data_IF_411445154201
#
_entry.id   IF_411445154201
#
_cell.length_a   1.000
_cell.length_b   1.000
_cell.length_c   1.000
_cell.angle_alpha   90.00
_cell.angle_beta   90.00
_cell.angle_gamma   90.00
#
_symmetry.space_group_name_H-M   'P 1'
#
loop_
_entity.id
_entity.type
_entity.pdbx_description
1 polymer ?
#
# COMPACT_ATOMS: atom_id res chain seq x y z
N UNK A 1 -12.76 30.86 -15.22
CA UNK A 1 -12.60 30.02 -14.22
C UNK A 1 -11.88 30.85 -13.37
N UNK A 2 -12.08 30.84 -11.98
CA UNK A 2 -10.89 31.11 -10.68
C UNK A 2 -10.13 30.45 -10.54
N UNK A 3 -8.94 31.28 -9.98
CA UNK A 3 -7.92 30.26 -9.60
C UNK A 3 -7.85 29.16 -9.04
N UNK A 4 -9.34 29.73 -8.01
CA UNK A 4 -9.42 28.73 -6.51
C UNK A 4 -9.96 27.25 -7.27
N UNK A 5 -11.00 28.02 -8.22
CA UNK A 5 -11.68 26.58 -8.85
C UNK A 5 -11.02 25.68 -9.93
N UNK A 6 -10.21 26.56 -10.66
CA UNK A 6 -9.22 25.83 -11.42
C UNK A 6 -8.03 24.86 -10.10
N UNK A 7 -7.72 25.41 -9.17
CA UNK A 7 -7.07 24.36 -8.15
C UNK A 7 -7.95 23.06 -7.42
N UNK A 8 -9.18 23.60 -7.29
CA UNK A 8 -9.94 22.83 -6.59
C UNK A 8 -10.36 21.56 -7.86
N UNK A 9 -10.62 21.89 -8.77
CA UNK A 9 -10.84 20.90 -9.82
C UNK A 9 -9.76 19.80 -10.25
N UNK A 10 -8.14 20.68 -10.45
CA UNK A 10 -7.50 19.54 -10.67
C UNK A 10 -6.68 18.80 -8.86
N UNK A 11 -7.16 19.24 -8.13
CA UNK A 11 -7.16 18.16 -6.52
C UNK A 11 -8.35 17.34 -6.58
N UNK A 12 -9.82 17.66 -7.26
CA UNK A 12 -10.31 16.72 -7.57
C UNK A 12 -10.03 15.40 -9.09
N UNK A 13 -9.90 15.85 -9.61
CA UNK A 13 -8.98 15.15 -10.71
C UNK A 13 -7.86 13.98 -10.29
N UNK A 14 -6.60 14.84 -9.91
CA UNK A 14 -5.53 14.05 -9.08
C UNK A 14 -5.97 13.20 -8.44
N UNK A 15 -6.86 13.36 -7.39
CA UNK A 15 -7.24 12.40 -6.34
C UNK A 15 -8.19 11.61 -6.48
N UNK A 16 -8.68 11.85 -8.07
CA UNK A 16 -9.34 9.79 -8.42
C UNK A 16 -8.57 9.80 -8.87
N UNK A 17 -7.82 9.76 -9.73
CA UNK A 17 -6.56 9.15 -10.61
C UNK A 17 -5.82 8.71 -9.32
N UNK A 18 -5.48 8.87 -8.42
CA UNK A 18 -4.47 8.07 -7.05
C UNK A 18 -5.20 7.08 -6.42
N UNK A 19 -6.69 7.84 -6.60
CA UNK A 19 -7.75 6.86 -5.99
C UNK A 19 -7.58 5.52 -6.93
N UNK A 20 -8.09 5.48 -8.26
CA UNK A 20 -8.16 4.40 -9.16
C UNK A 20 -6.77 4.06 -9.34
N UNK A 21 -6.21 4.15 -8.85
CA UNK A 21 -4.79 3.68 -9.21
C UNK A 21 -4.65 2.35 -7.60
N UNK A 22 -5.17 2.86 -6.48
CA UNK A 22 -5.03 1.55 -5.34
C UNK A 22 -6.07 0.53 -5.96
N UNK A 23 -6.99 0.35 -7.01
CA UNK A 23 -8.30 -0.63 -7.29
C UNK A 23 -7.54 -1.65 -7.24
N UNK A 24 -6.54 -1.55 -9.13
CA UNK A 24 -6.10 -3.06 -9.77
C UNK A 24 -5.70 -3.67 -8.57
N UNK A 25 -4.48 -3.06 -7.55
CA UNK A 25 -3.74 -3.13 -6.85
C UNK A 25 -4.75 -4.02 -5.41
N UNK A 26 -5.65 -3.72 -5.42
CA UNK A 26 -6.56 -4.10 -4.14
C UNK A 26 -7.31 -5.44 -5.12
N UNK A 27 -7.55 -5.69 -6.37
CA UNK A 27 -7.70 -6.82 -7.04
C UNK A 27 -6.51 -8.05 -6.63
N UNK A 28 -5.98 -7.25 -6.98
CA UNK A 28 -4.49 -8.41 -7.66
C UNK A 28 -4.46 -9.28 -6.40
N UNK A 29 -4.33 -8.44 -5.01
CA UNK A 29 -4.01 -9.06 -3.73
C UNK A 29 -5.66 -9.97 -3.60
N UNK A 30 -6.44 -9.99 -3.66
CA UNK A 30 -7.78 -10.51 -3.40
C UNK A 30 -7.67 -11.52 -4.41
N UNK A 31 -7.17 -11.31 -5.71
CA UNK A 31 -7.15 -12.71 -6.54
C UNK A 31 -5.88 -13.42 -6.35
N UNK A 32 -4.49 -12.90 -6.29
CA UNK A 32 -3.81 -14.03 -5.97
C UNK A 32 -3.26 -14.51 -4.94
N UNK A 33 -3.48 -13.47 -3.42
CA UNK A 33 -3.30 -13.55 -2.29
C UNK A 33 -1.63 -13.87 -1.92
N UNK A 34 -1.31 -12.93 -2.48
CA UNK A 34 0.27 -13.15 -2.56
C UNK A 34 0.63 -11.73 -2.44
N UNK A 35 1.50 -12.03 -1.41
CA UNK A 35 2.03 -10.47 -1.19
C UNK A 35 3.47 -9.92 -0.77
N UNK A 36 3.88 -11.57 -0.67
CA UNK A 36 5.21 -10.74 -0.31
C UNK A 36 6.63 -10.53 -1.18
N UNK A 37 6.09 -10.06 -2.57
CA UNK A 37 6.56 -8.84 -3.20
C UNK A 37 6.90 -7.57 -2.97
N UNK A 38 5.51 -7.39 -1.77
CA UNK A 38 5.10 -5.58 -1.62
C UNK A 38 6.07 -5.37 -0.39
N UNK A 39 6.84 -4.08 -0.56
CA UNK A 39 7.65 -3.49 0.53
C UNK A 39 6.30 -3.03 1.47
N UNK A 40 6.35 -3.69 2.58
CA UNK A 40 5.11 -3.20 3.70
C UNK A 40 5.88 -1.83 4.42
N UNK A 41 6.94 -1.51 4.55
CA UNK A 41 7.65 -0.41 4.61
C UNK A 41 6.82 0.66 4.05
N UNK A 42 6.75 0.53 2.61
CA UNK A 42 6.47 1.52 1.54
C UNK A 42 4.79 1.61 2.04
N UNK A 43 4.53 0.74 1.78
CA UNK A 43 2.88 0.65 1.74
C UNK A 43 2.08 1.28 3.32
N UNK A 44 2.78 0.79 4.06
CA UNK A 44 2.83 1.43 5.88
C UNK A 44 3.35 3.07 5.89
N UNK A 45 3.99 3.61 4.94
CA UNK A 45 4.72 4.70 4.58
C UNK A 45 3.11 5.78 4.16
N UNK A 46 2.84 5.27 3.33
CA UNK A 46 1.75 5.57 2.22
C UNK A 46 0.24 6.14 2.91
N UNK A 47 -0.09 4.54 3.49
CA UNK A 47 -0.76 4.67 4.29
C UNK A 47 -0.68 6.04 5.60
N UNK A 48 -0.26 5.37 6.23
CA UNK A 48 0.04 6.92 7.13
C UNK A 48 0.13 8.27 7.01
N UNK A 49 1.03 8.20 5.54
CA UNK A 49 1.26 9.50 5.35
C UNK A 49 -0.38 10.32 4.46
N UNK A 50 -1.23 9.57 3.90
CA UNK A 50 -2.98 9.80 3.64
C UNK A 50 -3.46 9.59 4.76
N UNK A 51 -2.88 8.43 6.10
CA UNK A 51 -3.65 9.36 7.29
C UNK A 51 -3.68 10.61 7.73
N UNK A 52 -2.24 11.05 8.10
CA UNK A 52 -2.24 12.46 8.55
C UNK A 52 -2.90 13.64 7.51
N UNK A 53 -2.81 13.13 6.04
CA UNK A 53 -3.95 14.08 4.84
C UNK A 53 -4.86 14.31 5.24
N UNK A 54 -5.65 13.41 5.44
CA UNK A 54 -7.08 13.25 6.06
C UNK A 54 -7.29 14.19 7.64
N UNK A 55 -6.21 13.60 8.39
CA UNK A 55 -6.71 14.86 9.72
C UNK A 55 -6.24 16.25 9.45
N UNK A 56 -5.29 16.60 8.41
CA UNK A 56 -5.60 18.15 8.01
C UNK A 56 -6.81 18.35 7.07
N UNK A 57 -6.94 18.07 6.14
CA UNK A 57 -8.50 17.59 5.20
C UNK A 57 -9.46 18.01 6.83
N UNK A 58 -9.81 17.21 7.64
CA UNK A 58 -10.74 17.53 8.26
C UNK A 58 -11.04 18.47 9.13
N UNK A 59 -9.37 19.06 9.34
CA UNK A 59 -9.23 20.51 10.09
C UNK A 59 -9.57 21.87 8.79
N UNK A 60 -9.43 21.88 7.63
CA UNK A 60 -9.69 22.38 6.88
C UNK A 60 -10.93 22.71 6.48
N UNK A 61 -11.92 21.42 6.48
CA UNK A 61 -13.26 21.84 5.99
C UNK A 61 -13.94 22.53 7.22
N UNK A 62 -14.21 21.48 8.63
CA UNK A 62 -14.55 21.77 9.73
C UNK A 62 -14.41 23.30 10.16
N UNK A 63 -13.15 23.34 10.40
CA UNK A 63 -12.64 24.58 11.09
C UNK A 63 -12.34 25.69 10.22
N UNK A 64 -11.51 25.47 8.79
CA UNK A 64 -11.62 26.67 7.77
C UNK A 64 -12.18 26.89 7.00
N UNK A 65 -13.83 26.10 7.03
CA UNK A 65 -14.65 25.71 5.88
C UNK A 65 -14.06 26.17 5.01
N UNK A 66 -13.03 25.25 4.38
CA UNK A 66 -12.33 25.39 2.72
C UNK A 66 -12.06 23.75 2.45
N UNK A 67 -11.83 23.80 0.97
CA UNK A 67 -10.81 22.76 1.10
C UNK A 67 -11.64 21.33 0.59
N UNK A 68 -13.23 21.62 0.33
CA UNK A 68 -14.06 20.51 0.24
C UNK A 68 -13.46 19.30 -0.62
N UNK A 69 -12.94 19.68 -1.82
CA UNK A 69 -12.63 19.06 -2.81
C UNK A 69 -11.21 17.63 -2.23
N UNK A 70 -10.27 18.92 -1.09
CA UNK A 70 -9.32 17.65 -0.88
C UNK A 70 -10.00 16.96 0.62
N UNK A 71 -10.52 17.46 0.99
CA UNK A 71 -11.38 16.49 1.66
C UNK A 71 -11.64 15.21 1.14
N UNK A 72 -12.62 15.45 0.16
CA UNK A 72 -13.34 13.87 -0.28
C UNK A 72 -12.35 12.97 -1.17
N UNK A 73 -11.43 13.98 -1.44
CA UNK A 73 -10.11 12.98 -2.42
C UNK A 73 -9.49 11.84 -1.32
N UNK A 74 -9.25 12.87 -0.24
CA UNK A 74 -8.88 11.97 0.72
C UNK A 74 -9.73 11.34 1.49
N UNK A 75 -10.18 11.57 1.78
CA UNK A 75 -11.34 10.45 2.52
C UNK A 75 -11.37 9.12 1.64
N UNK A 76 -11.51 9.00 0.23
CA UNK A 76 -11.73 7.95 -0.31
C UNK A 76 -10.66 7.51 -0.69
N UNK A 77 -9.18 7.89 -0.54
CA UNK A 77 -7.50 7.71 -1.01
C UNK A 77 -7.32 6.68 1.06
N UNK A 78 -7.78 7.40 1.93
CA UNK A 78 -7.38 6.91 3.34
C UNK A 78 -8.04 5.64 3.19
N UNK A 79 -9.56 5.38 3.22
CA UNK A 79 -10.25 4.34 2.53
C UNK A 79 -9.67 2.70 1.74
N UNK A 80 -9.29 3.27 0.57
CA UNK A 80 -8.50 2.98 -0.46
C UNK A 80 -7.21 2.27 0.47
N UNK A 81 -6.32 3.03 0.27
CA UNK A 81 -4.94 3.12 0.92
C UNK A 81 -4.76 2.47 2.30
N UNK A 82 -5.96 2.24 3.28
CA UNK A 82 -6.10 1.54 3.81
C UNK A 82 -6.93 -0.17 4.36
N UNK A 83 -7.30 -0.12 2.67
CA UNK A 83 -8.09 -1.11 2.63
C UNK A 83 -6.68 -2.51 2.07
N UNK A 84 -5.95 -1.65 0.86
CA UNK A 84 -4.55 -1.84 0.61
C UNK A 84 -4.04 -2.74 1.37
N UNK A 85 -3.35 -1.85 2.55
CA UNK A 85 -2.55 -1.66 3.57
C UNK A 85 -3.35 -2.86 4.41
N UNK A 86 -4.59 -3.07 4.97
CA UNK A 86 -5.02 -4.14 5.55
C UNK A 86 -5.10 -5.74 4.89
N UNK A 87 -5.52 -5.68 3.80
CA UNK A 87 -5.10 -6.96 2.93
C UNK A 87 -3.62 -7.12 2.88
N UNK A 88 -2.89 -6.21 2.70
CA UNK A 88 -1.21 -7.06 2.94
C UNK A 88 -0.81 -7.28 3.79
N UNK A 89 -1.08 -6.76 4.79
CA UNK A 89 -0.91 -7.28 6.78
C UNK A 89 -1.92 -8.46 6.65
N UNK A 90 -2.89 -8.72 6.42
CA UNK A 90 -3.74 -10.44 6.79
C UNK A 90 -3.24 -11.55 5.83
N UNK A 91 -2.86 -11.08 4.22
CA UNK A 91 -2.74 -12.63 3.66
C UNK A 91 -0.41 -12.20 3.63
N UNK A 92 0.04 -11.79 4.21
CA UNK A 92 1.27 -11.70 4.87
C UNK A 92 1.78 -12.45 5.96
N UNK A 93 0.97 -12.55 6.73
CA UNK A 93 0.72 -13.51 7.98
C UNK A 93 0.08 -14.60 7.73
N UNK A 94 -0.78 -14.59 6.75
CA UNK A 94 -1.62 -16.49 6.32
C UNK A 94 0.02 -16.85 5.55
N UNK A 95 0.96 -16.46 4.93
CA UNK A 95 1.99 -17.02 4.50
C UNK A 95 2.71 -17.49 5.14
N UNK A 96 3.38 -16.43 6.31
CA UNK A 96 4.19 -17.09 7.17
C UNK A 96 3.49 -18.33 7.90
N UNK A 97 2.31 -18.38 8.74
CA UNK A 97 1.32 -19.23 9.26
C UNK A 97 1.47 -20.83 8.55
N UNK A 98 1.35 -20.68 7.24
CA UNK A 98 1.33 -21.88 6.38
C UNK A 98 2.68 -22.36 5.98
N UNK A 99 4.16 -22.02 6.62
CA UNK A 99 5.08 -22.36 6.38
C UNK A 99 5.36 -22.31 4.88
N UNK A 100 4.64 -21.58 4.04
CA UNK A 100 4.90 -21.07 3.09
C UNK A 100 5.51 -19.84 2.65
N UNK A 101 6.23 -19.27 3.87
CA UNK A 101 7.43 -18.22 3.51
C UNK A 101 8.40 -18.75 3.28
N UNK A 102 8.58 -18.59 1.67
CA UNK A 102 9.94 -18.97 1.36
C UNK A 102 10.90 -18.78 2.08
N UNK A 103 11.84 -19.46 2.61
CA UNK A 103 13.35 -19.67 3.27
C UNK A 103 14.01 -19.20 2.40
N UNK A 104 14.59 -17.52 2.95
CA UNK A 104 15.70 -17.25 2.05
C UNK A 104 16.71 -18.00 1.09
N UNK A 105 16.94 -17.57 0.24
CA UNK A 105 17.79 -18.06 -0.76
C UNK A 105 19.15 -18.22 -0.09
N UNK A 106 19.95 -18.00 1.07
CA UNK A 106 20.95 -18.19 1.88
C UNK A 106 21.01 -19.56 1.96
N UNK A 107 19.60 -20.21 2.40
CA UNK A 107 19.79 -21.63 3.12
C UNK A 107 20.01 -22.94 2.10
N UNK A 108 19.79 -22.66 0.14
CA UNK A 108 20.03 -23.02 0.09
C UNK A 108 21.90 -23.50 -1.09
N UNK A 109 22.11 -22.42 -0.30
CA UNK A 109 23.86 -22.41 -0.62
C UNK A 109 24.47 -22.80 -0.14
N UNK A 110 23.71 -23.28 1.51
CA UNK A 110 25.02 -24.30 2.38
C UNK A 110 24.69 -25.39 1.97
N UNK A 111 23.80 -26.55 1.37
CA UNK A 111 23.08 -27.88 1.21
C UNK A 111 24.46 -27.99 -0.25
N UNK A 112 24.46 -27.10 -1.06
CA UNK A 112 25.60 -28.11 -2.14
C UNK A 112 26.74 -27.79 -1.98
N UNK A 113 26.89 -26.93 -1.21
CA UNK A 113 28.49 -27.18 -0.66
C UNK A 113 28.96 -28.47 0.09
N UNK A 114 28.20 -29.21 1.06
CA UNK A 114 28.08 -30.20 1.70
C UNK A 114 28.07 -31.06 0.85
N UNK A 115 27.26 -31.34 0.15
CA UNK A 115 27.69 -32.11 -1.16
C UNK A 115 28.89 -32.72 -1.53
N UNK A 116 29.05 -31.42 -2.42
CA UNK A 116 30.35 -31.35 -3.16
C UNK A 116 31.72 -31.92 -2.12
N UNK A 117 31.87 -31.72 -0.86
CA UNK A 117 33.07 -32.03 -0.23
C UNK A 117 32.81 -33.30 -0.29
N UNK A 118 32.28 -34.74 -0.37
CA UNK A 118 32.40 -35.95 -0.45
C UNK A 118 32.63 -36.43 -1.65
N UNK A 119 32.91 -35.77 -2.60
CA UNK A 119 33.02 -35.91 -4.04
C UNK A 119 34.61 -36.24 -4.42
N UNK A 120 35.14 -35.61 -2.94
CA UNK A 120 36.77 -34.80 -3.28
C UNK A 120 37.35 -35.98 -2.06
N UNK A 121 37.34 -37.06 -1.91
CA UNK A 121 37.90 -37.82 -0.79
C UNK A 121 38.92 -39.19 -1.50
#
# INVERSE_FOLDING_TARGET
>A
MGTLQLFNLLQFIGGIILSVGYIPQIIKILKTKSVQDFSRIYVGGIFTGVLFMEAYAVYMWFVMHTAGAFMITNTISLLLSGLEFFLIFLYYNKSNNNGLGVKPHAHQLKSGNAINSHLYK
#
